data_IF_545481588049
#
_entry.id   IF_545481588049
#
_cell.length_a   1.000
_cell.length_b   1.000
_cell.length_c   1.000
_cell.angle_alpha   90.00
_cell.angle_beta   90.00
_cell.angle_gamma   90.00
#
_symmetry.space_group_name_H-M   'P 1'
#
loop_
_entity.id
_entity.type
_entity.pdbx_description
1 polymer ?
#
# COMPACT_ATOMS: atom_id res chain seq x y z
N UNK A 1 4.57 -19.94 -4.50
CA UNK A 1 5.43 -18.55 -4.60
C UNK A 1 4.74 -17.73 -5.64
N UNK A 2 4.26 -17.04 -5.15
CA UNK A 2 3.18 -16.03 -6.52
C UNK A 2 4.34 -14.78 -6.91
N UNK A 3 4.35 -14.39 -8.06
CA UNK A 3 5.22 -13.37 -8.03
C UNK A 3 4.78 -11.79 -7.63
N UNK A 4 6.09 -11.27 -7.00
CA UNK A 4 5.37 -9.90 -6.31
C UNK A 4 5.45 -9.42 -7.34
N UNK A 5 4.57 -8.02 -8.20
CA UNK A 5 4.14 -7.38 -9.20
C UNK A 5 4.56 -5.94 -8.89
N UNK A 6 5.58 -5.63 -9.44
CA UNK A 6 5.79 -4.10 -9.24
C UNK A 6 5.22 -3.57 -10.02
N UNK A 7 4.47 -2.54 -9.18
CA UNK A 7 3.29 -1.23 -10.25
C UNK A 7 3.99 0.16 -9.96
N UNK A 8 4.35 0.84 -10.73
CA UNK A 8 5.23 2.31 -10.94
C UNK A 8 3.45 3.50 -10.73
N UNK A 9 3.12 3.78 -9.17
CA UNK A 9 1.97 4.95 -9.33
C UNK A 9 2.98 6.23 -9.27
N UNK A 10 2.16 7.02 -9.60
CA UNK A 10 2.29 9.02 -9.35
C UNK A 10 3.46 9.20 -8.97
N UNK A 11 4.43 10.14 -9.49
CA UNK A 11 5.64 10.37 -9.46
C UNK A 11 6.64 9.17 -8.96
N UNK A 12 7.63 7.93 -9.53
CA UNK A 12 8.67 7.92 -9.65
C UNK A 12 8.75 6.77 -8.39
N UNK A 13 7.33 6.60 -7.73
CA UNK A 13 7.61 5.58 -6.97
C UNK A 13 7.35 4.31 -7.08
N UNK A 14 8.19 2.79 -6.76
CA UNK A 14 7.50 1.66 -7.07
C UNK A 14 7.02 1.05 -5.56
N UNK A 15 6.39 -0.12 -6.05
CA UNK A 15 5.71 -0.26 -5.07
C UNK A 15 5.17 -2.44 -5.21
N UNK A 16 6.08 -2.86 -4.20
CA UNK A 16 5.42 -4.34 -4.05
C UNK A 16 3.87 -4.38 -3.57
N UNK A 17 3.08 -5.14 -4.21
CA UNK A 17 1.50 -5.07 -3.93
C UNK A 17 1.11 -6.21 -4.36
N UNK A 18 -0.22 -6.87 -3.61
CA UNK A 18 -0.99 -7.72 -3.97
C UNK A 18 -1.51 -7.87 -5.54
N UNK A 19 -1.84 -8.90 -6.43
CA UNK A 19 -2.29 -9.36 -7.73
C UNK A 19 -3.89 -9.00 -7.73
N UNK A 20 -4.55 -8.57 -6.90
CA UNK A 20 -5.99 -8.05 -6.88
C UNK A 20 -5.89 -6.76 -6.61
N UNK A 21 -4.46 -5.87 -6.59
CA UNK A 21 -4.86 -4.35 -6.40
C UNK A 21 -5.33 -3.46 -7.93
N UNK A 22 -6.15 -2.90 -7.60
CA UNK A 22 -6.82 -1.91 -8.69
C UNK A 22 -6.31 -0.35 -8.42
N UNK A 23 -6.34 0.46 -9.85
CA UNK A 23 -6.39 1.62 -9.89
C UNK A 23 -7.59 2.12 -8.47
N UNK A 24 -7.09 2.79 -7.81
CA UNK A 24 -8.11 3.65 -6.65
C UNK A 24 -8.04 2.94 -5.56
N UNK A 25 -7.16 1.78 -4.92
CA UNK A 25 -6.74 1.58 -3.83
C UNK A 25 -5.99 1.97 -3.34
N UNK A 26 -6.25 2.59 -1.86
CA UNK A 26 -5.78 3.44 -0.99
C UNK A 26 -4.25 2.85 0.09
N UNK A 27 -2.58 3.15 -0.24
CA UNK A 27 -2.06 2.98 0.21
C UNK A 27 -1.97 3.93 1.90
N UNK A 28 -1.96 2.96 2.66
CA UNK A 28 -2.59 3.80 4.45
C UNK A 28 -1.20 2.59 5.27
N UNK A 29 -0.81 3.63 6.41
CA UNK A 29 0.02 3.05 7.44
C UNK A 29 -1.42 3.36 8.38
N UNK A 30 -1.93 2.13 8.95
CA UNK A 30 -2.17 2.01 10.36
C UNK A 30 -1.60 2.82 11.94
N UNK A 31 -2.61 3.22 12.25
CA UNK A 31 -1.84 3.67 13.71
C UNK A 31 -0.52 3.05 14.55
N UNK A 32 0.71 3.10 15.16
CA UNK A 32 1.25 2.38 15.72
C UNK A 32 1.52 1.30 14.69
N UNK A 33 1.49 0.94 14.02
CA UNK A 33 1.51 0.01 12.25
C UNK A 33 3.16 0.86 11.58
N UNK A 34 4.46 -0.54 11.41
CA UNK A 34 5.58 0.41 10.85
C UNK A 34 5.54 -0.51 9.46
N UNK A 35 4.25 -0.70 9.27
CA UNK A 35 4.02 -1.32 7.17
C UNK A 35 2.98 -0.82 6.54
N UNK A 36 3.09 -0.72 5.51
CA UNK A 36 1.59 0.10 4.93
C UNK A 36 0.81 -1.29 3.99
N UNK A 37 -0.36 -1.01 4.27
CA UNK A 37 -1.11 -1.81 3.82
C UNK A 37 -2.52 -0.82 2.46
N UNK A 38 -2.62 -2.24 1.45
CA UNK A 38 -4.03 -1.31 0.65
C UNK A 38 -5.08 -1.57 1.15
N UNK A 39 -6.21 -0.24 1.11
CA UNK A 39 -7.80 -0.67 1.13
C UNK A 39 -8.41 0.26 0.13
N UNK A 40 -9.75 -0.63 -0.14
CA UNK A 40 -10.40 -0.42 -0.98
C UNK A 40 -11.61 0.06 -1.06
N UNK A 41 -11.72 1.22 -1.31
CA UNK A 41 -13.26 2.39 -0.71
C UNK A 41 -13.97 1.53 -1.12
N UNK A 42 -15.37 0.89 -0.49
CA UNK A 42 -16.64 0.26 -0.57
C UNK A 42 -17.71 1.82 -0.35
N UNK A 43 -18.99 1.55 -0.32
CA UNK A 43 -19.89 2.23 -0.59
C UNK A 43 -19.90 3.07 0.98
N UNK A 44 -19.84 2.13 1.80
CA UNK A 44 -19.96 2.67 3.19
C UNK A 44 -18.50 2.54 4.21
N UNK A 45 -17.67 1.79 3.61
CA UNK A 45 -16.55 0.88 4.22
C UNK A 45 -15.38 0.81 3.42
N UNK A 46 -14.17 0.73 4.46
CA UNK A 46 -12.70 -0.18 3.78
C UNK A 46 -12.89 -1.21 3.52
N UNK A 47 -12.90 -1.51 2.34
CA UNK A 47 -12.00 -3.15 2.26
C UNK A 47 -10.71 -3.27 2.35
N UNK A 48 -10.04 -4.35 3.32
CA UNK A 48 -8.79 -4.46 3.13
C UNK A 48 -8.19 -5.75 2.01
N UNK A 49 -7.25 -4.63 1.46
CA UNK A 49 -6.77 -5.40 -0.07
C UNK A 49 -5.68 -6.52 0.33
N UNK A 50 -4.67 -5.75 1.09
CA UNK A 50 -3.30 -6.68 1.98
C UNK A 50 -2.49 -5.67 2.07
N UNK A 51 -1.66 -6.12 2.46
CA UNK A 51 0.08 -5.73 2.75
C UNK A 51 0.76 -5.22 1.84
N UNK A 52 1.59 -4.26 1.36
CA UNK A 52 2.32 -3.37 0.86
C UNK A 52 3.60 -2.57 0.82
N UNK A 53 4.39 -3.09 0.17
CA UNK A 53 5.82 -2.30 -0.06
C UNK A 53 5.97 -1.03 -0.66
N UNK A 54 6.27 -0.06 -0.19
CA UNK A 54 6.77 1.49 -1.38
C UNK A 54 7.61 1.76 -1.11
N UNK A 55 8.28 1.94 -2.54
CA UNK A 55 10.25 1.94 -2.23
C UNK A 55 11.01 3.20 -1.57
N UNK A 56 9.94 4.13 -1.49
CA UNK A 56 10.64 5.32 -0.67
C UNK A 56 9.41 5.86 0.42
N UNK A 57 8.44 5.43 0.75
CA UNK A 57 7.81 5.53 1.95
C UNK A 57 7.84 5.11 3.28
N UNK A 58 8.71 3.48 2.88
CA UNK A 58 8.96 3.04 4.44
C UNK A 58 10.36 2.50 4.46
N UNK A 59 11.03 3.69 3.74
CA UNK A 59 12.42 4.06 4.41
C UNK A 59 12.87 4.45 5.74
N UNK A 60 11.86 3.77 6.89
CA UNK A 60 11.20 4.51 8.30
C UNK A 60 10.75 5.39 8.72
N UNK A 61 10.54 6.44 7.93
CA UNK A 61 9.84 8.08 7.91
C UNK A 61 8.28 7.58 8.55
N UNK A 62 7.69 7.16 7.68
CA UNK A 62 6.21 7.34 7.83
C UNK A 62 5.45 7.83 8.98
N UNK A 63 6.14 7.45 10.17
CA UNK A 63 5.29 7.81 11.46
C UNK A 63 6.26 8.61 12.10
N UNK A 64 5.85 9.71 12.04
CA UNK A 64 5.78 10.96 12.90
C UNK A 64 5.85 10.87 14.41
N UNK A 65 6.94 10.33 15.29
CA UNK A 65 6.75 10.35 16.72
C UNK A 65 4.88 11.17 17.47
#
# INVERSE_FOLDING_TARGET
LAPEHLYTGLQGFSASVPNITEVGDYIVVFAGGNIAFLLRLTKDDYRFVGPCYVHEIMNGEAFPE
#
